data_IF_151575501073
#
_entry.id   IF_151575501073
#
_cell.length_a   1.000
_cell.length_b   1.000
_cell.length_c   1.000
_cell.angle_alpha   90.00
_cell.angle_beta   90.00
_cell.angle_gamma   90.00
#
_symmetry.space_group_name_H-M   'P 1'
#
loop_
_entity.id
_entity.type
_entity.pdbx_description
1 polymer ?
#
# COMPACT_ATOMS: atom_id res chain seq x y z
N UNK A 1 4.39 5.57 -2.50
CA UNK A 1 4.53 7.18 -1.85
C UNK A 1 5.25 6.96 -0.60
N UNK A 2 6.41 6.92 -0.75
CA UNK A 2 7.00 6.82 0.66
C UNK A 2 6.99 7.90 1.55
N UNK A 3 6.43 8.45 2.20
CA UNK A 3 5.92 9.30 3.07
C UNK A 3 7.23 9.95 3.85
N UNK A 4 7.89 11.06 3.84
CA UNK A 4 8.92 11.04 4.81
C UNK A 4 8.75 11.46 6.14
N UNK A 5 8.99 10.00 6.86
CA UNK A 5 8.98 10.14 8.54
C UNK A 5 9.05 11.84 9.14
N UNK A 6 8.30 12.42 9.70
CA UNK A 6 8.35 13.76 10.51
C UNK A 6 8.20 13.34 11.95
N UNK A 7 9.54 13.32 12.89
CA UNK A 7 9.31 13.63 14.34
C UNK A 7 8.56 14.44 14.96
N UNK A 8 7.65 14.33 16.04
CA UNK A 8 7.27 15.38 16.72
C UNK A 8 8.67 16.77 16.93
N UNK A 9 10.03 15.61 17.80
CA UNK A 9 11.36 16.89 17.32
C UNK A 9 11.30 17.97 16.68
N UNK A 10 11.08 17.50 15.39
CA UNK A 10 11.05 18.51 14.18
C UNK A 10 10.27 19.46 14.38
N UNK A 11 8.53 19.22 15.18
CA UNK A 11 7.84 20.14 14.85
C UNK A 11 8.10 20.94 16.53
N UNK A 12 8.72 20.90 17.12
CA UNK A 12 9.26 21.17 18.32
C UNK A 12 9.96 22.60 17.77
N UNK A 13 11.28 21.98 17.07
CA UNK A 13 12.48 23.00 16.85
C UNK A 13 11.91 24.09 15.67
N UNK A 14 10.36 23.63 15.10
CA UNK A 14 10.20 24.42 13.80
C UNK A 14 10.36 24.31 12.61
N UNK A 15 11.07 22.94 12.44
CA UNK A 15 11.96 22.42 11.19
C UNK A 15 10.42 21.68 10.34
N UNK A 16 9.23 21.50 11.30
CA UNK A 16 7.80 21.13 10.30
C UNK A 16 6.94 21.71 11.10
N UNK A 17 5.62 21.92 10.49
CA UNK A 17 4.43 22.64 10.74
C UNK A 17 3.64 21.20 12.16
N UNK A 18 2.80 21.29 12.64
CA UNK A 18 2.10 20.37 13.51
C UNK A 18 1.13 20.10 12.62
N UNK A 19 0.30 20.65 12.09
CA UNK A 19 -0.68 20.60 11.13
C UNK A 19 -0.45 21.59 9.97
N UNK A 20 -0.79 20.77 8.70
CA UNK A 20 -0.82 21.17 7.18
C UNK A 20 -0.20 20.18 6.38
N UNK A 21 0.03 20.40 5.08
CA UNK A 21 0.36 19.91 3.86
C UNK A 21 1.50 18.59 4.24
N UNK A 22 1.12 17.47 3.80
CA UNK A 22 1.69 16.17 3.51
C UNK A 22 2.15 16.00 1.83
N UNK A 23 1.21 16.25 0.93
CA UNK A 23 1.02 15.68 -0.39
C UNK A 23 1.93 17.07 -1.11
N UNK A 24 2.28 18.41 -0.42
CA UNK A 24 3.13 19.43 -1.25
C UNK A 24 4.76 19.09 -0.86
N UNK A 25 5.84 18.42 -1.56
CA UNK A 25 7.01 18.33 -1.94
C UNK A 25 7.62 19.28 -1.87
N UNK A 26 6.96 20.46 -1.91
CA UNK A 26 7.93 21.61 -1.57
C UNK A 26 8.33 22.35 -0.39
N UNK A 27 7.54 21.86 0.70
CA UNK A 27 7.23 22.35 1.91
C UNK A 27 7.88 20.85 2.99
N UNK A 28 8.30 21.25 4.09
CA UNK A 28 8.34 20.48 4.93
C UNK A 28 6.94 19.45 5.24
N UNK A 29 6.93 18.51 5.30
CA UNK A 29 5.28 17.66 5.59
C UNK A 29 5.14 18.17 6.92
N UNK A 30 3.69 18.23 7.47
CA UNK A 30 3.23 18.16 8.90
C UNK A 30 3.24 17.23 9.37
N UNK A 31 3.18 17.46 10.98
CA UNK A 31 2.92 15.40 11.56
C UNK A 31 1.43 15.64 11.28
N UNK A 32 0.14 16.28 11.59
CA UNK A 32 -0.80 16.20 10.77
C UNK A 32 -1.36 16.53 10.16
N UNK A 33 -2.15 15.64 9.12
CA UNK A 33 -2.61 16.25 8.12
C UNK A 33 -4.26 16.54 7.56
N UNK A 34 -5.38 16.94 6.99
CA UNK A 34 -7.08 16.20 6.94
C UNK A 34 -7.07 15.32 6.37
N UNK A 35 -5.78 14.91 5.32
CA UNK A 35 -5.90 13.55 4.91
C UNK A 35 -5.56 12.34 5.66
N UNK A 36 -5.09 11.86 7.12
CA UNK A 36 -4.41 11.16 7.44
C UNK A 36 -5.18 10.32 8.06
N UNK A 37 -6.82 10.35 8.59
CA UNK A 37 -7.38 9.52 8.67
C UNK A 37 -8.23 8.51 7.30
N UNK A 38 -7.90 9.02 6.15
CA UNK A 38 -7.87 8.64 5.07
C UNK A 38 -7.40 7.33 4.43
N UNK A 39 -5.81 8.00 4.57
CA UNK A 39 -4.91 7.18 4.61
C UNK A 39 -4.76 5.84 5.73
N UNK A 40 -5.13 6.73 7.02
CA UNK A 40 -5.53 5.33 8.02
C UNK A 40 -6.09 4.55 7.58
N UNK A 41 -7.29 4.72 7.36
CA UNK A 41 -8.29 3.64 6.72
C UNK A 41 -8.18 2.86 6.05
N UNK A 42 -7.26 3.47 4.60
CA UNK A 42 -6.74 2.52 3.22
C UNK A 42 -7.87 3.27 2.73
N UNK A 43 -8.57 4.42 2.78
CA UNK A 43 -9.10 5.33 1.40
C UNK A 43 -8.54 5.73 0.28
N UNK A 44 -7.86 5.40 -0.09
CA UNK A 44 -6.98 5.98 -1.01
C UNK A 44 -7.36 5.97 -2.48
N UNK A 45 -8.94 5.77 -3.14
CA UNK A 45 -9.47 5.86 -4.02
C UNK A 45 -10.39 6.98 -4.03
N UNK A 46 -9.67 8.18 -3.58
CA UNK A 46 -10.09 9.69 -3.32
C UNK A 46 -8.98 10.51 -3.94
N UNK A 47 -9.32 11.42 -4.50
CA UNK A 47 -8.54 13.02 -4.75
C UNK A 47 -8.28 13.34 -3.08
N UNK A 48 -6.98 12.97 -2.95
CA UNK A 48 -6.65 13.13 -1.51
C UNK A 48 -6.14 14.45 -1.44
N UNK A 49 -5.38 15.18 -2.64
CA UNK A 49 -5.02 16.59 -2.91
C UNK A 49 -5.76 17.58 -2.64
N UNK A 50 -6.85 17.43 -3.04
CA UNK A 50 -8.22 18.23 -2.78
C UNK A 50 -9.07 18.01 -1.60
N UNK A 51 -9.05 16.89 -0.87
CA UNK A 51 -9.22 16.81 0.40
C UNK A 51 -8.58 17.20 1.43
N UNK A 52 -6.99 17.40 1.33
CA UNK A 52 -5.91 18.15 1.84
C UNK A 52 -5.94 19.66 2.07
N UNK A 53 -6.18 20.58 0.92
CA UNK A 53 -6.35 21.46 0.34
C UNK A 53 -7.97 22.04 1.07
N UNK A 54 -9.17 21.39 1.07
CA UNK A 54 -10.32 21.77 1.50
C UNK A 54 -10.10 21.79 2.90
N UNK A 55 -9.42 20.46 3.15
CA UNK A 55 -9.54 20.67 4.88
C UNK A 55 -8.78 21.10 5.83
N UNK A 56 -7.36 21.64 5.15
CA UNK A 56 -7.03 22.98 5.70
C UNK A 56 -7.70 24.60 5.66
N UNK A 57 -8.28 24.03 4.80
CA UNK A 57 -9.42 25.67 4.30
C UNK A 57 -10.74 25.70 5.78
N UNK A 58 -11.12 24.67 5.81
CA UNK A 58 -12.26 24.63 6.15
C UNK A 58 -12.61 23.69 7.72
N UNK A 59 -11.52 23.03 8.61
CA UNK A 59 -11.58 22.58 9.15
C UNK A 59 -10.53 22.94 10.36
N UNK A 60 -11.30 22.83 11.81
CA UNK A 60 -10.37 23.15 12.70
C UNK A 60 -9.26 22.38 12.60
N UNK A 61 -7.84 23.01 12.99
CA UNK A 61 -6.68 22.30 13.42
C UNK A 61 -6.92 21.03 14.51
N UNK A 62 -7.84 21.29 15.62
CA UNK A 62 -8.02 20.26 16.46
C UNK A 62 -8.54 19.38 16.11
N UNK A 63 -10.02 19.49 15.04
CA UNK A 63 -10.36 18.49 14.36
C UNK A 63 -9.48 17.40 13.74
N UNK A 64 -8.72 18.11 13.16
CA UNK A 64 -7.67 17.23 12.32
C UNK A 64 -6.62 16.83 13.30
N UNK A 65 -6.36 16.85 14.66
CA UNK A 65 -5.52 16.27 15.44
C UNK A 65 -6.39 15.28 15.59
N UNK A 66 -7.22 15.41 16.35
CA UNK A 66 -8.38 14.27 17.11
C UNK A 66 -8.76 13.36 16.06
N UNK A 67 -9.44 13.80 14.70
CA UNK A 67 -9.75 12.65 13.93
C UNK A 67 -8.32 11.68 13.57
N UNK A 68 -6.82 12.42 13.13
CA UNK A 68 -5.92 12.14 12.85
C UNK A 68 -5.19 10.64 13.77
N UNK A 69 -5.26 11.28 15.24
CA UNK A 69 -4.91 10.14 16.00
C UNK A 69 -5.91 9.43 16.26
N UNK A 70 -7.40 9.27 16.51
CA UNK A 70 -8.43 8.34 16.73
C UNK A 70 -8.48 7.40 15.74
N UNK A 71 -8.40 7.84 14.42
CA UNK A 71 -8.24 7.43 13.10
C UNK A 71 -6.56 5.74 13.62
N UNK A 72 -5.48 6.73 13.91
CA UNK A 72 -4.17 6.00 13.83
C UNK A 72 -4.41 5.20 15.07
N UNK A 73 -4.86 5.26 15.62
CA UNK A 73 -5.52 4.21 17.31
C UNK A 73 -6.43 3.05 16.53
N UNK A 74 -7.77 3.68 16.16
CA UNK A 74 -8.71 2.41 15.45
C UNK A 74 -8.21 1.34 14.79
N UNK A 75 -7.47 2.19 13.86
CA UNK A 75 -6.91 1.60 12.39
C UNK A 75 -4.92 1.60 12.44
N UNK A 76 -5.23 1.57 13.56
CA UNK A 76 -3.38 1.16 13.70
C UNK A 76 -2.92 -0.03 13.13
N UNK A 77 -3.78 -0.99 12.84
CA UNK A 77 -3.51 -1.95 11.78
C UNK A 77 -3.20 -1.73 10.73
N UNK A 78 -1.79 -1.92 9.98
CA UNK A 78 -1.14 -1.98 8.77
C UNK A 78 -2.20 -2.98 8.49
N UNK A 79 -3.33 -2.57 7.52
CA UNK A 79 -4.11 -3.72 7.29
C UNK A 79 -2.86 -5.14 6.76
N UNK A 80 -3.16 -6.12 7.41
CA UNK A 80 -2.05 -7.20 6.47
C UNK A 80 -2.75 -7.13 5.20
N UNK A 81 -2.15 -6.66 4.26
CA UNK A 81 -2.77 -6.73 2.54
C UNK A 81 -2.84 -8.30 2.34
N UNK A 82 -3.71 -9.16 2.38
CA UNK A 82 -3.53 -10.29 1.73
C UNK A 82 -2.68 -10.69 1.29
N UNK A 83 -2.02 -11.59 1.70
CA UNK A 83 -0.92 -12.22 0.70
C UNK A 83 -0.85 -13.71 0.60
N UNK A 84 -2.47 -14.49 -0.63
CA UNK A 84 -2.19 -13.80 -1.60
C UNK A 84 -3.19 -13.09 -1.91
N UNK A 85 -3.20 -12.16 -2.58
CA UNK A 85 -4.34 -11.51 -3.02
C UNK A 85 -4.97 -12.19 -4.35
N UNK A 86 -6.53 -12.64 -4.32
CA UNK A 86 -7.49 -13.24 -5.15
C UNK A 86 -8.06 -12.20 -6.46
N UNK A 87 -7.43 -12.61 -7.39
CA UNK A 87 -8.29 -11.59 -9.06
C UNK A 87 -9.10 -12.43 -9.59
N UNK A 88 -10.23 -12.60 -9.58
CA UNK A 88 -10.76 -13.65 -10.50
C UNK A 88 -10.39 -15.04 -10.80
N UNK A 89 -10.07 -15.15 -9.17
CA UNK A 89 -10.00 -16.70 -8.85
C UNK A 89 -8.72 -17.25 -8.79
N UNK A 90 -7.77 -15.96 -9.69
CA UNK A 90 -5.96 -16.07 -9.36
C UNK A 90 -5.34 -15.59 -8.13
N UNK A 91 -4.72 -16.71 -7.20
CA UNK A 91 -3.93 -16.03 -6.28
C UNK A 91 -2.80 -15.57 -6.77
N UNK A 92 -2.58 -14.40 -6.36
CA UNK A 92 -1.27 -13.13 -6.94
C UNK A 92 -0.64 -12.98 -5.92
N UNK A 93 0.50 -13.26 -5.45
CA UNK A 93 1.62 -13.00 -4.75
C UNK A 93 2.15 -11.29 -3.83
N UNK A 94 1.24 -11.23 -2.99
CA UNK A 94 1.27 -9.50 -2.78
C UNK A 94 2.84 -9.03 -2.35
N UNK A 95 3.77 -9.15 -3.18
CA UNK A 95 5.13 -9.26 -2.74
C UNK A 95 5.67 -7.87 -3.26
N UNK A 96 6.90 -6.60 -2.91
CA UNK A 96 7.48 -6.37 -3.67
C UNK A 96 8.23 -6.61 -4.11
N UNK A 97 8.86 -6.05 -5.24
CA UNK A 97 10.39 -6.54 -5.87
C UNK A 97 11.77 -7.05 -5.08
N UNK A 98 11.66 -6.39 -4.17
CA UNK A 98 12.61 -6.26 -3.35
C UNK A 98 12.34 -7.76 -2.33
N UNK A 99 11.36 -8.20 -2.20
CA UNK A 99 10.59 -9.24 -1.53
C UNK A 99 10.69 -10.51 -2.20
N UNK A 100 10.38 -10.45 -3.28
CA UNK A 100 10.66 -11.42 -4.94
C UNK A 100 12.24 -11.75 -4.95
N UNK A 101 13.03 -10.87 -4.72
CA UNK A 101 14.52 -11.29 -5.07
C UNK A 101 15.28 -11.65 -3.94
N UNK A 102 14.61 -11.23 -2.81
CA UNK A 102 14.78 -11.85 -1.83
C UNK A 102 14.70 -13.65 -1.66
N UNK A 103 13.62 -13.69 -1.82
CA UNK A 103 12.87 -15.16 -1.71
C UNK A 103 13.57 -16.50 -3.07
N UNK A 104 14.01 -15.36 -4.13
CA UNK A 104 14.69 -16.53 -5.46
C UNK A 104 15.76 -16.60 -4.48
N UNK A 105 16.71 -15.91 -3.91
CA UNK A 105 17.91 -16.28 -2.97
C UNK A 105 18.21 -16.60 -2.03
N UNK A 106 16.85 -17.34 -1.24
CA UNK A 106 16.99 -17.79 -0.38
C UNK A 106 17.64 -19.18 -0.71
N UNK A 107 18.12 -20.17 -0.30
CA UNK A 107 18.67 -21.17 -0.46
C UNK A 107 17.31 -22.13 -0.60
N UNK A 108 17.34 -23.08 -1.22
CA UNK A 108 15.88 -23.91 -1.54
C UNK A 108 16.23 -24.75 -1.09
N UNK A 109 15.10 -25.39 0.40
CA UNK A 109 15.17 -26.14 1.37
C UNK A 109 14.87 -27.90 0.37
N UNK A 110 14.11 -28.02 -0.83
CA UNK A 110 13.36 -28.74 -1.23
C UNK A 110 14.45 -29.16 -2.23
N UNK A 111 14.07 -30.42 -2.94
CA UNK A 111 15.08 -31.27 -4.10
C UNK A 111 14.29 -30.90 -5.02
N UNK A 112 14.00 -30.18 -5.90
CA UNK A 112 12.80 -29.68 -6.32
C UNK A 112 13.23 -28.39 -7.10
N UNK A 113 12.94 -27.69 -8.45
CA UNK A 113 12.74 -26.69 -9.02
C UNK A 113 11.75 -25.59 -8.63
N UNK A 114 11.79 -24.68 -7.73
CA UNK A 114 10.93 -23.57 -7.78
C UNK A 114 9.96 -22.66 -9.00
N UNK A 115 9.07 -23.23 -9.45
CA UNK A 115 7.89 -22.93 -10.29
C UNK A 115 7.61 -21.20 -9.93
N UNK A 116 7.93 -20.37 -10.84
CA UNK A 116 7.29 -18.57 -10.77
C UNK A 116 7.02 -18.33 -12.18
N UNK A 117 5.61 -17.89 -12.01
CA UNK A 117 5.06 -17.63 -12.93
C UNK A 117 4.28 -15.73 -12.63
N UNK A 118 4.95 -15.33 -13.93
CA UNK A 118 4.22 -14.03 -13.87
C UNK A 118 2.97 -13.59 -14.61
N UNK A 119 2.18 -13.28 -13.99
CA UNK A 119 0.67 -12.78 -14.29
C UNK A 119 0.02 -11.35 -14.90
N UNK A 120 -0.04 -11.09 -15.87
CA UNK A 120 -0.52 -10.06 -16.06
C UNK A 120 -2.12 -10.41 -16.30
N UNK A 121 -2.70 -9.19 -16.93
CA UNK A 121 -4.40 -9.22 -16.86
C UNK A 121 -4.65 -10.03 -17.82
N UNK A 122 -4.06 -10.24 -18.76
CA UNK A 122 -4.14 -11.29 -19.98
C UNK A 122 -4.52 -12.95 -19.02
N UNK A 123 -3.43 -13.54 -18.37
CA UNK A 123 -3.24 -14.31 -17.94
C UNK A 123 -4.31 -14.55 -16.95
N UNK A 124 -4.78 -13.90 -16.23
CA UNK A 124 -5.99 -13.44 -15.31
C UNK A 124 -7.41 -14.04 -15.76
N UNK A 125 -7.33 -12.94 -17.10
CA UNK A 125 -8.75 -13.52 -18.10
C UNK A 125 -8.76 -14.83 -18.73
N UNK A 126 -7.40 -15.25 -19.37
CA UNK A 126 -7.76 -16.45 -19.22
C UNK A 126 -7.34 -17.86 -18.36
N UNK A 127 -7.14 -17.78 -17.26
CA UNK A 127 -7.46 -18.81 -16.31
C UNK A 127 -9.02 -19.10 -16.19
N UNK A 128 -9.81 -17.99 -16.10
CA UNK A 128 -11.52 -18.12 -16.28
C UNK A 128 -11.77 -18.86 -17.07
N UNK A 129 -11.52 -19.19 -18.25
CA UNK A 129 -11.81 -19.92 -19.32
C UNK A 129 -10.76 -21.24 -19.40
N UNK A 130 -9.55 -21.44 -18.85
CA UNK A 130 -8.52 -22.42 -19.27
C UNK A 130 -8.68 -23.04 -17.69
N UNK A 131 -9.24 -24.14 -16.94
CA UNK A 131 -9.15 -24.96 -16.28
C UNK A 131 -7.82 -25.50 -15.62
N UNK A 132 -7.04 -25.97 -17.20
CA UNK A 132 -5.98 -26.42 -17.04
C UNK A 132 -4.34 -25.21 -16.74
N UNK A 133 -4.82 -23.96 -17.21
CA UNK A 133 -4.08 -23.16 -16.74
C UNK A 133 -4.24 -22.82 -15.80
N UNK A 134 -4.90 -22.53 -15.23
CA UNK A 134 -5.58 -22.02 -13.81
C UNK A 134 -4.76 -23.55 -12.52
N UNK A 135 -5.03 -24.65 -13.13
CA UNK A 135 -4.30 -25.32 -12.56
C UNK A 135 -3.29 -25.43 -12.34
N UNK A 136 -2.08 -25.15 -13.10
CA UNK A 136 -0.81 -24.64 -13.24
C UNK A 136 -0.41 -23.66 -12.43
N UNK A 137 -1.03 -22.28 -12.18
CA UNK A 137 -0.73 -21.13 -11.13
C UNK A 137 -0.96 -21.60 -10.13
N UNK A 138 -1.81 -22.45 -10.13
CA UNK A 138 -2.18 -23.18 -8.13
C UNK A 138 -1.36 -24.11 -7.97
N UNK A 139 -0.52 -24.41 -8.79
CA UNK A 139 0.55 -25.40 -8.03
C UNK A 139 2.08 -24.42 -8.26
N UNK A 140 2.22 -23.28 -8.86
CA UNK A 140 3.08 -22.60 -8.97
C UNK A 140 3.62 -21.85 -7.31
N UNK A 141 5.20 -22.11 -6.89
CA UNK A 141 5.32 -21.51 -5.55
C UNK A 141 5.12 -20.02 -5.50
N UNK A 142 5.28 -19.14 -6.37
CA UNK A 142 5.09 -18.05 -6.47
C UNK A 142 4.42 -17.43 -8.33
N UNK A 143 3.25 -16.61 -7.91
CA UNK A 143 2.29 -15.89 -8.94
C UNK A 143 2.80 -14.58 -9.04
N UNK A 144 3.25 -13.54 -9.31
CA UNK A 144 4.01 -12.50 -9.78
C UNK A 144 3.57 -11.26 -10.01
N UNK A 145 2.83 -10.68 -10.13
CA UNK A 145 1.86 -9.34 -11.00
C UNK A 145 3.15 -8.90 -11.40
N UNK A 146 2.65 -9.08 -12.80
CA UNK A 146 3.12 -7.90 -14.37
C UNK A 146 1.91 -7.25 -14.91
N UNK A 147 2.61 -5.96 -15.27
CA UNK A 147 2.74 -5.01 -15.86
C UNK A 147 1.90 -3.94 -14.94
N UNK A 148 1.21 -3.14 -15.08
CA UNK A 148 0.13 -1.72 -15.02
C UNK A 148 -1.08 -2.14 -15.14
N UNK A 149 -1.52 -2.14 -14.31
CA UNK A 149 -3.36 -2.88 -13.85
C UNK A 149 -3.53 -3.78 -13.39
N UNK A 150 -2.43 -4.84 -12.70
CA UNK A 150 -2.72 -6.01 -11.91
C UNK A 150 -2.99 -4.97 -10.42
#
# INVERSE_FOLDING_TARGET
>A
METRKISPLDVVKGRAPLVGEKLNMARPPSLFSPIDPYINCGLLNQDLQKIEQEGLENKSRVSIIVKSVLTRILFNSAHPTPDPVTLCGLAISNVTTKEVVRRLREPHRDDRARTVFFANMHNVNTCVRDPELKRLYDQADFVLADGVGL
#
